data_IF_376533463208
#
_entry.id   IF_376533463208
#
_cell.length_a   1.000
_cell.length_b   1.000
_cell.length_c   1.000
_cell.angle_alpha   90.00
_cell.angle_beta   90.00
_cell.angle_gamma   90.00
#
_symmetry.space_group_name_H-M   'P 1'
#
loop_
_entity.id
_entity.type
_entity.pdbx_description
1 polymer ?
#
# COMPACT_ATOMS: atom_id res chain seq x y z
N UNK A 1 -3.66 -12.69 3.68
CA UNK A 1 -4.76 -12.49 3.86
C UNK A 1 -5.83 -12.30 2.85
N UNK A 2 -6.85 -12.87 2.35
CA UNK A 2 -7.85 -12.80 1.54
C UNK A 2 -9.16 -11.99 2.09
N UNK A 3 -9.16 -11.53 3.21
CA UNK A 3 -10.54 -10.85 3.67
C UNK A 3 -10.57 -9.81 3.22
N UNK A 4 -9.18 -8.88 2.86
CA UNK A 4 -9.32 -7.29 2.60
C UNK A 4 -9.69 -7.48 0.75
N UNK A 5 -9.66 -8.70 -0.12
CA UNK A 5 -9.99 -8.63 -1.43
C UNK A 5 -11.84 -8.09 -1.32
N UNK A 6 -12.32 -8.03 -0.13
CA UNK A 6 -13.76 -7.87 -0.62
C UNK A 6 -13.83 -6.51 0.48
N UNK A 7 -13.24 -5.24 0.11
CA UNK A 7 -13.36 -4.06 0.19
C UNK A 7 -15.07 -3.26 -0.15
N UNK A 8 -15.93 -3.03 0.25
CA UNK A 8 -17.23 -2.51 0.08
C UNK A 8 -17.34 -1.26 0.37
N UNK A 9 -18.60 -0.42 -0.07
CA UNK A 9 -18.40 0.74 0.23
C UNK A 9 -18.31 1.67 -0.73
N UNK A 10 -17.29 2.58 -0.42
CA UNK A 10 -16.92 4.27 -0.96
C UNK A 10 -15.23 3.59 -1.42
N UNK A 11 -14.76 4.13 -2.93
CA UNK A 11 -13.39 4.43 -2.64
C UNK A 11 -13.19 6.06 -3.72
N UNK A 12 -11.93 6.29 -3.81
CA UNK A 12 -11.44 7.52 -4.19
C UNK A 12 -11.17 7.16 -5.62
N UNK A 13 -12.20 7.69 -6.56
CA UNK A 13 -12.01 7.77 -7.79
C UNK A 13 -10.79 8.86 -8.27
N UNK A 14 -10.28 7.89 -8.85
CA UNK A 14 -8.54 8.47 -9.61
C UNK A 14 -8.81 9.34 -10.37
N UNK A 15 -10.26 9.09 -10.97
CA UNK A 15 -10.33 10.33 -12.99
C UNK A 15 -10.79 11.60 -11.67
N UNK A 16 -11.30 11.41 -10.84
CA UNK A 16 -12.12 12.93 -10.76
C UNK A 16 -11.49 13.10 -9.26
N UNK A 17 -10.67 12.60 -8.94
CA UNK A 17 -10.57 12.38 -7.13
C UNK A 17 -11.79 12.46 -5.75
N UNK A 18 -12.58 12.46 -5.84
CA UNK A 18 -13.99 12.30 -5.34
C UNK A 18 -14.30 11.02 -4.97
N UNK A 19 -14.93 11.00 -4.16
CA UNK A 19 -15.38 9.56 -2.99
C UNK A 19 -16.45 9.48 -4.02
N UNK A 20 -16.72 7.92 -4.26
CA UNK A 20 -17.57 7.28 -4.91
C UNK A 20 -17.96 6.20 -4.20
N UNK A 21 -19.51 5.62 -4.35
CA UNK A 21 -19.82 4.19 -3.89
C UNK A 21 -19.21 3.62 -5.09
N UNK A 22 -19.07 2.22 -4.38
CA UNK A 22 -18.72 1.08 -5.22
C UNK A 22 -19.95 0.28 -6.04
N UNK A 23 -19.68 0.15 -6.88
CA UNK A 23 -20.76 -0.67 -7.85
C UNK A 23 -21.05 -1.98 -7.18
N UNK A 24 -19.58 -2.48 -6.39
CA UNK A 24 -19.57 -4.02 -6.26
C UNK A 24 -18.12 -4.51 -5.51
N UNK A 25 -17.69 -5.61 -5.76
CA UNK A 25 -16.43 -5.77 -5.02
C UNK A 25 -15.76 -5.29 -5.14
N UNK A 26 -14.38 -4.67 -4.25
CA UNK A 26 -13.12 -3.79 -4.43
C UNK A 26 -12.69 -4.85 -4.72
N UNK A 27 -11.43 -4.51 -5.34
CA UNK A 27 -9.73 -5.14 -4.90
C UNK A 27 -8.78 -5.02 -4.06
N UNK A 28 -8.48 -5.58 -3.42
CA UNK A 28 -7.30 -4.73 -2.33
C UNK A 28 -5.88 -4.39 -3.24
N UNK A 29 -6.27 -3.03 -2.91
CA UNK A 29 -4.70 -2.43 -3.73
C UNK A 29 -3.38 -2.22 -2.64
N UNK A 30 -1.84 -2.45 -2.59
CA UNK A 30 -1.38 -2.10 -2.00
C UNK A 30 -0.64 -0.67 -2.16
N UNK A 31 -0.91 0.29 -1.65
CA UNK A 31 -0.65 1.66 -1.75
C UNK A 31 0.58 1.65 -2.47
N UNK A 32 1.40 1.23 -1.24
CA UNK A 32 3.03 1.20 -1.95
C UNK A 32 2.95 -0.28 -2.30
N UNK A 33 3.95 -0.82 -3.11
CA UNK A 33 3.89 -1.55 -3.53
C UNK A 33 4.31 -2.88 -2.66
N UNK A 34 4.03 -3.71 -2.47
CA UNK A 34 5.14 -4.99 -1.45
C UNK A 34 6.27 -5.13 -2.00
N UNK A 35 6.44 -5.13 -3.12
CA UNK A 35 8.16 -5.34 -3.97
C UNK A 35 8.56 -3.95 -3.20
N UNK A 36 8.64 -3.49 -3.31
CA UNK A 36 9.16 -1.62 -2.70
C UNK A 36 9.51 -2.50 -1.28
N UNK A 37 8.23 -2.91 -0.64
CA UNK A 37 9.00 -3.02 0.87
C UNK A 37 9.86 -4.33 1.18
N UNK A 38 9.34 -4.99 0.17
CA UNK A 38 10.55 -6.49 0.51
C UNK A 38 11.96 -5.93 0.24
N UNK A 39 12.20 -4.70 -0.57
CA UNK A 39 13.37 -4.12 -0.95
C UNK A 39 14.16 -3.42 0.28
N UNK A 40 13.21 -3.38 1.35
CA UNK A 40 13.84 -2.20 2.11
C UNK A 40 14.93 -2.71 3.00
N UNK A 41 15.80 -2.15 2.90
CA UNK A 41 17.29 -2.34 4.28
C UNK A 41 16.46 -3.14 5.49
N UNK A 42 17.05 -4.06 6.04
CA UNK A 42 16.73 -4.74 7.08
C UNK A 42 15.43 -5.60 7.16
N UNK A 43 14.61 -5.32 5.96
CA UNK A 43 13.30 -6.31 6.04
C UNK A 43 13.09 -7.46 6.02
N UNK A 44 14.34 -8.54 5.56
CA UNK A 44 14.57 -9.78 5.20
C UNK A 44 14.95 -10.35 6.72
N UNK A 45 15.77 -9.51 7.65
CA UNK A 45 16.02 -9.41 8.98
C UNK A 45 15.36 -9.80 9.86
N UNK A 46 13.69 -9.77 8.95
CA UNK A 46 12.67 -9.89 10.24
C UNK A 46 12.60 -11.06 10.51
N UNK A 47 11.13 -11.61 11.37
CA UNK A 47 10.39 -13.15 11.37
C UNK A 47 9.81 -12.88 10.33
N UNK A 48 9.04 -13.94 9.81
CA UNK A 48 8.27 -13.92 8.74
C UNK A 48 6.93 -13.24 9.22
N UNK A 49 6.46 -13.71 10.60
CA UNK A 49 5.50 -13.14 11.37
C UNK A 49 4.96 -11.61 11.17
N UNK A 50 6.57 -11.10 11.31
CA UNK A 50 7.20 -9.20 11.08
C UNK A 50 6.54 -9.15 9.66
N UNK A 51 7.11 -9.88 8.62
CA UNK A 51 7.29 -9.38 7.45
C UNK A 51 5.84 -9.59 6.77
N UNK A 52 5.47 -10.66 7.38
CA UNK A 52 3.30 -10.82 6.63
C UNK A 52 3.09 -9.60 7.17
N UNK A 53 2.54 -8.86 8.71
CA UNK A 53 2.03 -8.43 8.93
C UNK A 53 2.62 -6.94 8.56
N UNK A 54 3.86 -6.40 7.97
CA UNK A 54 4.03 -5.04 7.32
C UNK A 54 3.26 -5.05 5.76
N UNK A 55 3.44 -6.42 5.30
CA UNK A 55 3.20 -6.81 3.46
C UNK A 55 1.63 -6.18 3.39
N UNK A 56 1.14 -7.05 4.59
CA UNK A 56 -0.52 -6.68 4.48
C UNK A 56 -0.79 -6.15 5.45
N UNK A 57 -0.33 -4.88 5.96
CA UNK A 57 -1.22 -3.34 7.13
C UNK A 57 -1.70 -3.14 6.63
N UNK A 58 -3.00 -3.25 7.07
CA UNK A 58 -4.24 -2.37 6.21
C UNK A 58 -4.20 -0.86 5.94
N UNK A 59 -3.21 0.38 6.90
CA UNK A 59 -2.76 1.55 6.53
C UNK A 59 -2.41 1.47 5.05
N UNK A 60 -1.53 0.59 4.90
CA UNK A 60 -0.92 0.26 2.85
C UNK A 60 -2.21 -0.34 1.87
N UNK A 61 -3.48 -0.68 2.50
CA UNK A 61 -4.53 -0.93 1.68
C UNK A 61 -5.78 0.11 1.35
N UNK A 62 -6.10 -0.52 0.68
CA UNK A 62 -7.32 0.70 -0.05
C UNK A 62 -8.01 -0.65 -1.32
N UNK A 63 -9.33 -0.18 -0.77
CA UNK A 63 -10.42 -0.83 -2.43
C UNK A 63 -10.09 -0.45 -3.62
N UNK A 64 -10.04 -1.03 -4.51
CA UNK A 64 -10.26 -0.17 -6.00
C UNK A 64 -11.49 -1.21 -6.77
N UNK A 65 -12.13 -0.45 -7.85
CA UNK A 65 -12.50 -1.46 -8.36
C UNK A 65 -11.19 -2.57 -9.52
N UNK A 66 -11.61 -3.45 -9.95
CA UNK A 66 -10.68 -4.09 -10.53
C UNK A 66 -10.19 -4.06 -11.89
N UNK A 67 -10.80 -3.54 -12.41
CA UNK A 67 -10.08 -2.26 -13.71
C UNK A 67 -9.12 -1.38 -13.31
N UNK A 68 -9.28 -0.96 -12.54
CA UNK A 68 -8.61 -0.05 -11.93
C UNK A 68 -7.15 -0.60 -11.44
N UNK A 69 -7.64 -1.00 -10.48
CA UNK A 69 -6.28 -1.93 -10.00
C UNK A 69 -5.40 -2.72 -11.33
N UNK A 70 -5.89 -3.19 -11.68
CA UNK A 70 -4.99 -3.63 -13.02
C UNK A 70 -4.29 -2.92 -13.70
N UNK A 71 -5.03 -1.76 -13.90
CA UNK A 71 -3.90 -0.73 -14.07
C UNK A 71 -2.82 -0.08 -13.53
N UNK A 72 -3.30 -0.17 -12.16
CA UNK A 72 -1.67 0.33 -11.29
C UNK A 72 -0.92 -0.63 -11.49
N UNK A 73 -1.53 -1.28 -11.50
CA UNK A 73 -0.42 -2.62 -11.14
C UNK A 73 0.73 -2.46 -9.99
N UNK A 74 1.79 -2.69 -10.06
CA UNK A 74 2.89 -2.05 -8.93
C UNK A 74 3.56 -0.96 -9.25
N UNK A 75 3.15 -0.11 -9.94
CA UNK A 75 3.04 1.42 -9.73
C UNK A 75 3.39 1.72 -8.63
N UNK A 76 4.36 2.68 -8.09
CA UNK A 76 4.67 3.59 -6.88
C UNK A 76 3.36 4.65 -7.00
N UNK A 77 3.35 5.15 -5.20
CA UNK A 77 2.89 6.45 -5.78
C UNK A 77 2.81 7.49 -6.04
N UNK A 78 2.29 8.16 -6.84
CA UNK A 78 2.59 9.41 -8.00
C UNK A 78 2.75 9.09 -9.22
N UNK A 79 2.98 7.36 -9.43
CA UNK A 79 3.75 7.01 -10.55
C UNK A 79 2.41 6.60 -11.72
N UNK A 80 1.60 6.47 -10.91
CA UNK A 80 0.38 6.08 -12.06
C UNK A 80 -0.28 6.89 -12.39
N UNK A 81 -0.53 7.81 -13.73
CA UNK A 81 -1.18 8.77 -13.98
C UNK A 81 -2.08 8.61 -15.21
N UNK A 82 -2.11 7.51 -15.27
CA UNK A 82 -3.21 7.34 -16.67
C UNK A 82 -3.99 5.91 -16.55
N UNK A 83 -5.22 6.09 -16.94
CA UNK A 83 -5.94 4.81 -16.58
C UNK A 83 -6.89 5.03 -18.67
N UNK A 84 -6.61 3.97 -19.17
CA UNK A 84 -7.13 3.65 -20.46
C UNK A 84 -7.11 4.93 -21.48
N UNK A 85 -6.15 5.82 -21.35
CA UNK A 85 -5.77 6.87 -22.00
C UNK A 85 -5.61 7.85 -21.29
N UNK A 86 -6.37 8.42 -20.65
CA UNK A 86 -7.00 9.52 -19.69
C UNK A 86 -6.27 9.29 -18.45
N UNK A 87 -6.02 10.57 -18.38
CA UNK A 87 -5.26 11.41 -17.49
C UNK A 87 -5.45 11.05 -16.07
N UNK A 88 -5.26 10.78 -15.05
CA UNK A 88 -6.30 10.78 -13.63
C UNK A 88 -6.03 12.43 -13.55
N UNK A 89 -6.79 12.15 -11.96
CA UNK A 89 -6.84 14.01 -11.37
C UNK A 89 -6.09 14.48 -10.85
N UNK A 90 -4.94 15.27 -11.47
CA UNK A 90 -3.89 15.73 -10.63
C UNK A 90 -3.67 15.96 -9.30
N UNK A 91 -4.94 16.41 -8.54
CA UNK A 91 -5.16 16.24 -7.16
C UNK A 91 -4.98 15.28 -6.50
N UNK A 92 -6.21 13.70 -7.05
CA UNK A 92 -5.49 12.38 -7.03
C UNK A 92 -4.24 12.13 -7.15
N UNK A 93 -3.15 11.94 -8.03
CA UNK A 93 -2.13 12.07 -8.56
C UNK A 93 -1.51 12.42 -7.22
N UNK A 94 -1.35 14.24 -7.11
CA UNK A 94 -0.29 14.47 -6.06
C UNK A 94 -1.09 13.87 -4.55
N UNK A 95 -1.74 13.82 -4.18
CA UNK A 95 -2.51 13.25 -2.92
C UNK A 95 -1.92 11.67 -2.47
N UNK A 96 -1.73 10.58 -3.80
CA UNK A 96 -0.81 9.52 -4.13
C UNK A 96 -0.11 9.61 -3.45
N UNK A 97 0.76 10.20 -3.87
CA UNK A 97 2.56 11.11 -3.64
C UNK A 97 2.62 11.51 -2.24
N UNK A 98 1.79 12.21 -2.12
CA UNK A 98 2.12 12.69 -0.75
C UNK A 98 1.49 11.18 0.63
N UNK A 99 0.85 10.78 0.23
CA UNK A 99 0.69 9.61 1.23
C UNK A 99 1.46 8.44 0.85
N UNK A 100 2.25 8.01 0.04
CA UNK A 100 3.00 7.36 -0.43
C UNK A 100 4.28 7.30 0.10
N UNK A 101 4.78 8.71 0.52
CA UNK A 101 6.15 8.75 1.06
C UNK A 101 5.97 8.93 2.83
N UNK A 102 4.58 8.98 2.99
CA UNK A 102 4.03 8.88 4.87
C UNK A 102 4.43 7.83 4.99
N UNK A 103 3.63 6.95 3.83
CA UNK A 103 3.71 5.24 4.63
C UNK A 103 4.81 4.75 4.03
N UNK A 104 5.61 5.01 2.84
CA UNK A 104 6.89 4.83 3.01
C UNK A 104 7.91 4.93 4.16
N UNK A 105 7.55 6.26 4.88
CA UNK A 105 8.54 6.08 5.64
C UNK A 105 8.22 5.69 7.36
N UNK A 106 6.79 5.29 7.54
CA UNK A 106 6.28 4.50 8.06
C UNK A 106 6.73 3.34 8.33
N UNK A 107 6.47 2.33 6.84
CA UNK A 107 6.98 1.35 7.05
C UNK A 107 8.54 0.77 7.40
N UNK A 108 9.63 2.08 7.27
CA UNK A 108 11.18 1.98 6.90
C UNK A 108 11.10 2.22 8.16
N UNK A 109 10.09 2.88 9.44
CA UNK A 109 10.22 3.20 10.93
C UNK A 109 9.97 1.64 11.40
N UNK A 110 8.83 1.21 10.81
CA UNK A 110 8.38 -0.66 11.80
C UNK A 110 9.57 -1.57 11.11
N UNK A 111 9.93 -1.27 10.14
CA UNK A 111 11.21 -2.66 10.05
C UNK A 111 12.31 -2.23 10.99
N UNK A 112 12.41 -0.87 11.47
CA UNK A 112 13.78 -0.58 12.15
C UNK A 112 13.26 -0.77 13.36
N UNK A 113 12.15 -0.80 13.92
CA UNK A 113 11.67 -1.02 15.31
C UNK A 113 11.58 -2.62 15.46
N UNK A 114 10.91 -2.97 14.37
CA UNK A 114 10.82 -4.69 14.31
C UNK A 114 12.58 -5.36 14.60
N UNK A 115 13.48 -4.69 14.17
CA UNK A 115 15.01 -5.17 14.07
C UNK A 115 15.75 -5.43 15.55
N UNK A 116 15.47 -3.76 16.00
CA UNK A 116 15.73 -3.41 16.72
C UNK A 116 15.16 -4.01 18.04
N UNK A 117 13.87 -4.27 17.80
CA UNK A 117 13.29 -5.60 19.63
C UNK A 117 13.54 -6.65 19.05
N UNK A 118 13.95 -7.12 17.68
CA UNK A 118 14.34 -8.77 17.67
C UNK A 118 16.23 -8.91 18.34
N UNK A 119 16.72 -7.87 18.47
CA UNK A 119 18.09 -7.53 18.72
C UNK A 119 18.21 -7.68 19.75
N UNK A 120 17.50 -6.37 20.45
CA UNK A 120 17.44 -6.42 21.86
C UNK A 120 17.06 -8.28 22.63
N UNK A 121 15.72 -8.71 22.32
CA UNK A 121 15.42 -10.18 22.60
C UNK A 121 16.55 -10.69 22.70
N UNK A 122 17.41 -10.68 21.32
CA UNK A 122 18.79 -12.02 21.11
C UNK A 122 19.54 -11.23 22.54
N UNK A 123 19.66 -10.32 22.30
CA UNK A 123 20.89 -10.45 23.79
C UNK A 123 20.88 -10.19 24.67
N UNK A 124 19.26 -10.92 25.49
CA UNK A 124 18.81 -11.18 26.69
C UNK A 124 19.15 -12.89 27.22
N UNK A 125 19.27 -13.38 25.74
CA UNK A 125 20.05 -14.79 25.83
C UNK A 125 21.48 -14.71 25.86
#
# INVERSE_FOLDING_TARGET
>A
MRANANFRGTYIDPLTGNSVPAAGTLAADHIVPQSWVREQPGFNDLTRQQQSWLLNHPLNTQGLPTSLNSSKQDKMPGDWVTYRGQLLDPGYIQNDALRGQMLQNWLRQQIETFNGANKNGNERH
#
